data_IF_505589759307
#
_entry.id   IF_505589759307
#
_cell.length_a   1.000
_cell.length_b   1.000
_cell.length_c   1.000
_cell.angle_alpha   90.00
_cell.angle_beta   90.00
_cell.angle_gamma   90.00
#
_symmetry.space_group_name_H-M   'P 1'
#
loop_
_entity.id
_entity.type
_entity.pdbx_description
1 polymer ?
#
# COMPACT_ATOMS: atom_id res chain seq x y z
N UNK A 1 4.58 -11.44 26.81
CA UNK A 1 4.64 -10.40 25.36
C UNK A 1 4.71 -11.16 24.43
N UNK A 2 3.50 -10.95 23.93
CA UNK A 2 3.03 -11.54 22.36
C UNK A 2 4.53 -11.02 21.45
N UNK A 3 4.38 -11.82 20.82
CA UNK A 3 6.15 -11.53 19.51
C UNK A 3 5.61 -10.36 18.93
N UNK A 4 4.36 -10.48 18.47
CA UNK A 4 3.98 -9.21 17.58
C UNK A 4 3.98 -8.17 17.93
N UNK A 5 4.06 -7.77 19.76
CA UNK A 5 3.48 -6.65 20.34
C UNK A 5 5.48 -6.07 20.51
N UNK A 6 6.14 -6.81 20.58
CA UNK A 6 7.59 -6.65 20.76
C UNK A 6 8.29 -5.94 19.79
N UNK A 7 7.75 -6.81 18.35
CA UNK A 7 8.06 -5.91 17.14
C UNK A 7 7.30 -4.22 16.79
N UNK A 8 6.23 -4.15 17.52
CA UNK A 8 5.53 -3.40 17.19
C UNK A 8 6.67 -1.97 18.10
N UNK A 9 6.83 -2.42 19.41
CA UNK A 9 7.74 -1.48 20.00
C UNK A 9 8.87 -1.14 19.47
N UNK A 10 9.82 -2.01 18.85
CA UNK A 10 10.90 -1.88 18.41
C UNK A 10 11.03 -1.24 17.28
N UNK A 11 9.47 -1.00 16.49
CA UNK A 11 9.47 -0.39 15.07
C UNK A 11 8.90 1.06 15.48
N UNK A 12 8.56 1.18 16.22
CA UNK A 12 7.92 2.89 17.00
C UNK A 12 9.02 3.62 17.66
N UNK A 13 9.98 2.55 18.30
CA UNK A 13 11.19 3.38 19.04
C UNK A 13 12.04 3.73 18.13
N UNK A 14 12.18 2.76 16.83
CA UNK A 14 12.98 2.85 15.73
C UNK A 14 13.16 4.12 15.09
N UNK A 15 11.46 4.29 14.87
CA UNK A 15 11.07 5.29 13.84
C UNK A 15 11.66 6.88 14.52
N UNK A 16 10.64 6.71 16.35
CA UNK A 16 11.04 7.97 16.73
C UNK A 16 12.91 8.44 17.17
N UNK A 17 14.04 7.38 17.17
CA UNK A 17 15.32 7.55 16.84
C UNK A 17 15.48 8.31 15.84
N UNK A 18 14.74 7.12 14.69
CA UNK A 18 15.41 8.04 13.62
C UNK A 18 14.54 9.55 13.14
N UNK A 19 13.81 9.72 13.53
CA UNK A 19 12.96 11.03 13.59
C UNK A 19 13.55 12.45 14.40
N UNK A 20 14.52 11.65 15.64
CA UNK A 20 15.11 12.76 16.06
C UNK A 20 16.40 12.33 15.53
N UNK A 21 17.32 11.84 15.09
CA UNK A 21 18.56 12.25 14.06
C UNK A 21 18.31 13.11 12.89
N UNK A 22 16.92 12.86 12.32
CA UNK A 22 16.70 13.89 11.45
C UNK A 22 16.82 15.41 11.48
N UNK A 23 15.89 15.34 12.70
CA UNK A 23 15.96 17.12 13.13
C UNK A 23 17.43 17.60 13.84
N UNK A 24 18.32 16.56 14.02
CA UNK A 24 19.63 17.35 14.49
C UNK A 24 20.34 17.64 13.39
N UNK A 25 20.35 16.87 12.07
CA UNK A 25 20.43 17.75 10.81
C UNK A 25 20.35 19.44 10.15
N UNK A 26 21.23 19.81 10.85
CA UNK A 26 20.61 21.73 10.15
C UNK A 26 20.34 22.18 8.96
N UNK A 27 20.41 20.80 7.86
CA UNK A 27 19.96 21.40 6.81
C UNK A 27 19.08 20.37 6.25
N UNK A 28 18.56 19.78 6.74
CA UNK A 28 17.25 19.30 6.30
C UNK A 28 15.92 19.09 7.67
N UNK A 29 15.13 19.91 7.58
CA UNK A 29 13.91 20.01 8.20
C UNK A 29 12.89 19.39 7.27
N UNK A 30 12.58 17.99 7.31
CA UNK A 30 11.90 17.25 6.22
C UNK A 30 10.18 18.09 6.86
N UNK A 31 9.95 19.15 6.12
CA UNK A 31 8.35 19.54 5.69
C UNK A 31 7.33 18.29 6.25
N UNK A 32 7.43 18.12 7.39
CA UNK A 32 6.26 17.15 8.24
C UNK A 32 4.84 16.71 7.52
N UNK A 33 4.40 18.31 7.16
CA UNK A 33 3.05 18.49 6.76
C UNK A 33 3.33 18.00 5.43
N UNK A 34 4.18 18.10 4.54
CA UNK A 34 4.66 17.57 3.37
C UNK A 34 4.65 16.15 3.35
N UNK A 35 5.35 15.26 4.07
CA UNK A 35 5.12 14.05 4.63
C UNK A 35 4.15 13.44 4.98
N UNK A 36 2.86 14.29 5.46
CA UNK A 36 1.72 13.87 6.36
C UNK A 36 0.39 13.34 5.05
N UNK A 37 0.58 15.07 4.29
CA UNK A 37 -0.41 15.03 3.43
C UNK A 37 0.05 14.66 1.86
N UNK A 38 1.54 14.43 1.73
CA UNK A 38 1.84 14.93 0.19
C UNK A 38 1.97 16.14 -0.47
N UNK A 39 2.75 16.37 -1.38
CA UNK A 39 2.83 17.52 -2.33
C UNK A 39 2.27 16.84 -3.52
N UNK A 40 1.53 16.86 -4.58
CA UNK A 40 1.47 17.44 -6.44
C UNK A 40 2.14 17.57 -6.69
N UNK A 41 2.37 18.84 -6.58
CA UNK A 41 3.35 19.46 -7.19
C UNK A 41 4.84 19.37 -7.53
N UNK A 42 5.23 18.76 -6.62
CA UNK A 42 6.60 17.49 -6.54
C UNK A 42 6.94 16.68 -7.11
N UNK A 43 5.67 16.01 -7.44
CA UNK A 43 5.68 15.06 -8.30
C UNK A 43 6.58 15.29 -10.43
N UNK A 44 7.82 14.73 -9.86
CA UNK A 44 8.42 14.64 -11.00
C UNK A 44 8.02 13.74 -12.06
N UNK A 45 8.25 13.63 -13.34
CA UNK A 45 7.90 12.97 -14.79
C UNK A 45 8.86 11.43 -14.46
N UNK A 46 9.99 11.66 -13.80
CA UNK A 46 10.82 10.47 -13.43
C UNK A 46 9.80 9.42 -12.64
N UNK A 47 9.32 10.21 -11.52
CA UNK A 47 8.44 9.49 -9.96
C UNK A 47 7.30 8.46 -10.43
N UNK A 48 6.63 9.66 -11.91
CA UNK A 48 5.60 8.85 -12.80
C UNK A 48 6.00 8.18 -13.22
N UNK A 49 7.16 7.91 -14.37
CA UNK A 49 7.15 6.58 -14.78
C UNK A 49 7.72 5.04 -14.15
N UNK A 50 8.45 5.49 -12.53
CA UNK A 50 8.91 4.50 -11.92
C UNK A 50 7.86 3.70 -10.84
N UNK A 51 6.51 4.95 -10.68
CA UNK A 51 5.34 4.47 -10.00
C UNK A 51 4.34 3.97 -10.97
N UNK A 52 4.85 4.15 -12.44
CA UNK A 52 4.01 3.34 -13.55
C UNK A 52 4.08 1.91 -13.87
N UNK A 53 5.84 2.12 -13.48
CA UNK A 53 6.85 0.85 -14.26
C UNK A 53 6.44 -0.14 -13.36
N UNK A 54 6.51 0.19 -11.51
CA UNK A 54 6.08 -1.14 -10.12
C UNK A 54 4.33 -1.06 -10.39
N UNK A 55 3.60 -0.25 -11.17
CA UNK A 55 2.25 -0.99 -10.99
C UNK A 55 2.24 -1.55 -12.13
N UNK A 56 2.41 -1.65 -13.48
CA UNK A 56 2.39 -2.64 -14.30
C UNK A 56 2.91 -3.86 -14.00
N UNK A 57 4.32 -3.83 -13.35
CA UNK A 57 4.98 -5.12 -13.17
C UNK A 57 3.78 -5.58 -11.67
N UNK A 58 3.28 -5.07 -10.73
CA UNK A 58 2.19 -5.83 -10.27
C UNK A 58 1.34 -6.15 -10.73
N UNK A 59 0.44 -5.61 -11.75
CA UNK A 59 -0.23 -5.90 -12.34
C UNK A 59 0.00 -7.17 -13.27
N UNK A 60 0.81 -7.60 -14.11
CA UNK A 60 1.23 -8.75 -14.39
C UNK A 60 1.59 -10.03 -13.30
N UNK A 61 2.15 -9.17 -12.29
CA UNK A 61 2.20 -10.54 -11.06
C UNK A 61 0.74 -10.75 -10.64
N UNK A 62 0.05 -10.37 -10.40
CA UNK A 62 -1.22 -10.84 -10.00
C UNK A 62 -1.82 -11.36 -11.15
N UNK A 63 -2.08 -11.15 -12.24
CA UNK A 63 -2.91 -11.66 -13.37
C UNK A 63 -1.90 -13.28 -13.47
N UNK A 64 -0.98 -13.44 -13.29
CA UNK A 64 0.00 -14.34 -14.13
C UNK A 64 -0.20 -15.89 -12.71
N UNK A 65 -0.61 -14.93 -11.32
CA UNK A 65 -0.23 -15.58 -10.09
C UNK A 65 -1.75 -15.29 -9.44
N UNK A 66 -3.18 -15.10 -10.12
CA UNK A 66 -4.28 -14.82 -9.36
C UNK A 66 -4.59 -16.28 -9.14
N UNK A 67 -4.35 -17.32 -9.65
CA UNK A 67 -5.02 -18.49 -9.24
C UNK A 67 -4.31 -19.23 -7.55
N UNK A 68 -2.89 -19.28 -7.43
CA UNK A 68 -2.14 -19.93 -6.21
C UNK A 68 -2.43 -18.65 -5.14
N UNK A 69 -2.65 -17.19 -5.27
CA UNK A 69 -2.86 -16.38 -4.25
C UNK A 69 -4.75 -16.66 -3.94
N UNK A 70 -5.33 -16.71 -4.63
CA UNK A 70 -6.81 -17.31 -4.63
C UNK A 70 -7.07 -18.70 -3.31
N UNK A 71 -6.17 -19.46 -4.12
CA UNK A 71 -5.97 -20.64 -3.00
C UNK A 71 -5.39 -20.65 -1.57
N UNK A 72 -4.42 -19.96 -1.35
CA UNK A 72 -3.53 -19.52 -0.43
C UNK A 72 -4.98 -18.65 0.44
N UNK A 73 -5.49 -17.68 -0.01
CA UNK A 73 -6.54 -16.96 0.65
C UNK A 73 -8.01 -17.71 1.05
N UNK A 74 -8.13 -19.09 0.57
CA UNK A 74 -9.35 -19.66 0.89
C UNK A 74 -8.85 -20.95 1.77
N UNK A 75 -8.14 -21.95 1.69
CA UNK A 75 -7.48 -21.97 2.68
C UNK A 75 -5.81 -22.33 2.47
N UNK A 76 -5.25 -21.90 3.22
CA UNK A 76 -3.60 -21.96 3.98
C UNK A 76 -2.93 -23.50 3.94
N UNK A 77 -4.20 -23.97 4.59
CA UNK A 77 -3.59 -25.51 5.15
C UNK A 77 -3.23 -26.30 3.42
N UNK A 78 -4.68 -26.37 3.22
CA UNK A 78 -5.15 -26.78 1.83
C UNK A 78 -3.54 -26.75 0.80
N UNK A 79 -3.93 -25.15 0.61
CA UNK A 79 -2.63 -25.02 -0.11
C UNK A 79 -1.47 -25.46 0.24
N UNK A 80 -0.59 -25.60 1.52
CA UNK A 80 0.27 -26.31 1.89
C UNK A 80 0.45 -27.83 1.67
N UNK A 81 -0.76 -28.68 1.89
CA UNK A 81 -0.97 -30.03 1.15
C UNK A 81 -0.80 -30.34 -0.09
N UNK A 82 -1.07 -29.46 -0.81
CA UNK A 82 -1.34 -29.52 -2.68
C UNK A 82 0.83 -29.08 -2.89
N UNK A 83 1.11 -28.86 -1.79
CA UNK A 83 2.53 -28.15 -2.41
C UNK A 83 3.01 -27.45 -2.84
N UNK A 84 1.96 -26.02 -3.03
CA UNK A 84 2.48 -24.70 -3.13
C UNK A 84 3.30 -24.17 -1.68
N UNK A 85 4.40 -23.64 -1.85
CA UNK A 85 5.22 -22.61 -1.29
C UNK A 85 4.34 -21.78 -1.13
N UNK A 86 3.08 -21.51 0.46
CA UNK A 86 2.39 -20.96 0.66
C UNK A 86 3.20 -19.76 1.84
N UNK A 87 4.76 -19.94 2.57
CA UNK A 87 5.25 -19.15 2.88
C UNK A 87 5.90 -18.15 1.90
N UNK A 88 6.13 -18.49 0.83
CA UNK A 88 7.02 -18.03 -0.06
C UNK A 88 6.25 -16.53 -0.64
N UNK A 89 5.18 -17.19 -0.74
CA UNK A 89 3.58 -15.95 -1.78
C UNK A 89 3.24 -15.46 -0.28
N UNK A 90 3.14 -16.08 0.96
CA UNK A 90 2.95 -14.78 1.61
C UNK A 90 4.21 -13.82 1.82
N UNK A 91 5.45 -13.99 2.13
CA UNK A 91 6.41 -13.11 1.96
C UNK A 91 6.43 -12.07 0.79
N UNK A 92 6.50 -12.58 -0.23
CA UNK A 92 6.57 -11.90 -2.10
C UNK A 92 5.31 -10.82 -1.58
N UNK A 93 4.18 -11.26 -1.52
CA UNK A 93 3.21 -10.51 -1.26
C UNK A 93 2.93 -9.39 -0.39
N UNK A 94 3.69 -9.84 1.27
CA UNK A 94 4.02 -8.64 2.21
C UNK A 94 4.91 -7.40 1.78
N UNK A 95 6.36 -8.30 0.85
CA UNK A 95 7.25 -7.43 -0.02
C UNK A 95 6.39 -6.17 -1.08
N UNK A 96 5.64 -6.93 -1.75
CA UNK A 96 4.63 -5.37 -2.76
C UNK A 96 4.41 -5.01 -1.80
N UNK A 97 2.94 -4.94 -0.81
CA UNK A 97 2.24 -4.30 -0.57
C UNK A 97 3.42 -3.05 0.57
N UNK A 98 4.43 -3.32 0.73
CA UNK A 98 5.42 -2.62 1.40
C UNK A 98 5.75 -1.70 0.44
N UNK A 99 6.58 -2.50 -0.46
CA UNK A 99 7.21 -1.67 -2.32
C UNK A 99 6.05 -0.47 -2.12
N UNK A 100 4.91 -1.04 -2.06
CA UNK A 100 3.54 -0.47 -2.71
C UNK A 100 3.40 0.69 -1.75
N UNK A 101 3.26 0.64 -0.69
CA UNK A 101 2.91 1.62 0.78
C UNK A 101 4.24 2.84 -0.01
N UNK A 102 5.70 2.61 0.66
CA UNK A 102 6.93 3.26 0.61
C UNK A 102 7.06 3.65 -0.75
N UNK A 103 6.24 3.92 -2.27
CA UNK A 103 6.17 4.27 -3.51
C UNK A 103 5.21 5.13 -3.53
N UNK A 104 4.08 5.34 -2.79
CA UNK A 104 2.72 5.59 -2.65
C UNK A 104 3.21 6.94 -1.49
N UNK A 105 4.11 6.77 -0.49
CA UNK A 105 3.93 7.39 0.40
C UNK A 105 4.38 8.93 0.05
N UNK A 106 5.77 8.88 -1.30
CA UNK A 106 6.72 10.35 -1.78
C UNK A 106 5.36 10.91 -2.21
N UNK A 107 4.78 10.75 -2.91
CA UNK A 107 3.69 11.49 -3.74
C UNK A 107 2.35 11.52 -3.07
N UNK A 108 1.65 10.74 -2.00
CA UNK A 108 0.60 11.20 -1.97
C UNK A 108 0.38 11.36 0.11
N UNK A 109 1.44 11.27 0.61
CA UNK A 109 1.32 11.49 1.80
C UNK A 109 0.79 10.17 2.75
N UNK A 110 1.55 9.78 3.68
CA UNK A 110 1.11 9.00 4.56
C UNK A 110 -0.62 8.94 4.98
N UNK A 111 -1.17 9.70 5.50
CA UNK A 111 -2.71 9.85 5.85
C UNK A 111 -3.16 9.63 4.70
N UNK A 112 -3.47 10.25 3.65
CA UNK A 112 -3.89 9.80 2.68
C UNK A 112 -3.89 8.16 1.99
N UNK A 113 -2.49 7.62 1.74
CA UNK A 113 -1.67 6.24 1.66
C UNK A 113 -3.09 4.98 2.57
N UNK A 114 -2.55 5.31 3.71
CA UNK A 114 -3.58 4.83 4.63
C UNK A 114 -5.22 4.53 4.52
N UNK A 115 -5.88 6.39 4.36
CA UNK A 115 -7.03 5.82 3.80
C UNK A 115 -7.42 5.45 2.63
N UNK A 116 -6.47 5.30 1.64
CA UNK A 116 -7.12 5.33 0.18
C UNK A 116 -6.47 3.48 -0.32
N UNK A 117 -6.04 2.72 1.03
CA UNK A 117 -5.83 1.36 0.91
C UNK A 117 -7.01 0.74 1.58
N UNK A 118 -7.87 1.08 2.97
CA UNK A 118 -8.66 0.57 3.51
C UNK A 118 -9.55 1.20 3.23
N UNK A 119 -10.05 2.70 2.52
CA UNK A 119 -11.54 2.61 2.72
C UNK A 119 -12.47 1.68 0.84
N UNK A 120 -11.41 1.92 0.25
CA UNK A 120 -12.50 1.18 -1.01
C UNK A 120 -11.79 -0.39 -1.14
N UNK A 121 -11.28 -1.15 0.33
CA UNK A 121 -11.70 -2.43 -0.08
C UNK A 121 -12.74 -2.95 0.96
N UNK A 122 -12.32 -1.82 2.69
CA UNK A 122 -13.41 -2.52 3.40
C UNK A 122 -15.04 -1.89 2.35
N UNK A 123 -15.59 -1.02 1.61
CA UNK A 123 -15.91 -0.69 0.91
C UNK A 123 -17.21 -1.55 -0.01
N UNK A 124 -15.77 -1.66 -0.75
CA UNK A 124 -15.92 -3.17 -1.63
C UNK A 124 -16.39 -4.45 -1.22
N UNK A 125 -16.10 -4.79 -0.04
CA UNK A 125 -16.26 -5.96 1.34
C UNK A 125 -17.33 -6.13 1.64
N UNK A 126 -18.41 -5.17 1.87
CA UNK A 126 -19.75 -4.92 2.38
C UNK A 126 -20.14 -5.47 0.99
N UNK A 127 -20.24 -5.31 0.23
CA UNK A 127 -20.85 -5.19 -1.46
C UNK A 127 -21.07 -6.75 -1.89
N UNK A 128 -20.14 -7.32 -2.04
CA UNK A 128 -19.55 -8.83 -2.40
C UNK A 128 -18.42 -9.73 -1.48
N UNK A 129 -18.73 -10.99 -1.48
CA UNK A 129 -18.00 -11.75 -0.56
C UNK A 129 -17.12 -12.68 -1.89
N UNK A 130 -17.09 -12.30 -3.14
CA UNK A 130 -15.77 -12.80 -4.14
C UNK A 130 -14.78 -12.04 -4.40
N UNK A 131 -13.77 -12.60 -4.47
CA UNK A 131 -12.44 -12.04 -4.40
C UNK A 131 -12.21 -11.31 -5.39
N UNK A 132 -12.43 -11.95 -6.31
CA UNK A 132 -12.21 -11.14 -7.72
C UNK A 132 -13.09 -9.95 -8.32
N UNK A 133 -13.97 -10.36 -7.69
CA UNK A 133 -15.11 -8.96 -7.50
C UNK A 133 -14.65 -7.64 -6.72
N UNK A 134 -14.39 -7.93 -5.89
CA UNK A 134 -13.91 -7.44 -4.77
C UNK A 134 -12.40 -6.64 -5.03
N UNK A 135 -11.34 -7.01 -5.85
CA UNK A 135 -10.44 -6.37 -6.07
C UNK A 135 -10.78 -5.41 -7.11
N UNK A 136 -11.69 -5.54 -8.59
CA UNK A 136 -12.49 -4.49 -9.44
C UNK A 136 -13.12 -3.57 -8.80
N UNK A 137 -14.09 -3.86 -7.59
CA UNK A 137 -14.88 -3.05 -7.14
C UNK A 137 -13.94 -2.30 -6.06
N UNK A 138 -12.79 -2.49 -5.32
CA UNK A 138 -12.36 -1.59 -5.01
C UNK A 138 -11.40 -0.46 -5.88
N UNK A 139 -10.72 -0.98 -6.90
CA UNK A 139 -9.88 -0.39 -7.93
C UNK A 139 -11.08 0.79 -8.41
N UNK A 140 -11.92 0.48 -8.95
CA UNK A 140 -13.68 1.36 -9.10
C UNK A 140 -13.74 2.60 -8.45
N UNK A 141 -13.78 2.01 -7.15
CA UNK A 141 -14.21 2.87 -5.89
C UNK A 141 -13.34 4.08 -5.76
N UNK A 142 -11.91 3.44 -5.39
CA UNK A 142 -10.91 4.09 -5.32
C UNK A 142 -10.47 4.91 -6.33
N UNK A 143 -9.97 4.71 -7.79
CA UNK A 143 -10.39 5.46 -8.62
C UNK A 143 -11.54 6.66 -8.86
N UNK A 144 -12.39 6.55 -8.92
CA UNK A 144 -13.32 7.50 -8.84
C UNK A 144 -13.45 8.17 -7.88
N UNK A 145 -13.11 7.91 -6.53
CA UNK A 145 -12.83 8.79 -5.32
C UNK A 145 -11.64 9.65 -5.53
N UNK A 146 -10.85 9.03 -6.19
CA UNK A 146 -9.42 10.39 -6.17
C UNK A 146 -9.80 11.09 -7.15
N UNK A 147 -10.61 10.57 -8.44
CA UNK A 147 -11.12 11.28 -9.33
C UNK A 147 -11.89 12.48 -9.04
N UNK A 148 -13.03 12.21 -8.53
CA UNK A 148 -13.61 13.11 -7.56
C UNK A 148 -13.11 14.23 -6.62
N UNK A 149 -12.19 13.75 -5.56
CA UNK A 149 -11.53 14.66 -5.21
C UNK A 149 -10.71 15.31 -5.91
N UNK A 150 -9.91 14.73 -6.89
CA UNK A 150 -9.27 16.11 -8.03
C UNK A 150 -10.19 16.91 -8.54
N UNK A 151 -11.14 16.88 -9.16
CA UNK A 151 -12.24 17.74 -9.73
C UNK A 151 -12.74 18.92 -8.43
N UNK A 152 -12.89 18.16 -7.64
CA UNK A 152 -13.49 19.30 -6.18
C UNK A 152 -12.18 20.15 -6.03
N UNK A 153 -11.38 19.95 -6.02
CA UNK A 153 -9.97 20.40 -5.65
C UNK A 153 -9.39 21.65 -6.63
N UNK A 154 -9.58 20.92 -8.16
CA UNK A 154 -9.63 22.00 -9.42
C UNK A 154 -10.42 23.31 -9.24
N UNK A 155 -11.56 22.76 -9.23
CA UNK A 155 -12.94 23.64 -9.11
C UNK A 155 -12.97 24.55 -8.25
N UNK A 156 -12.26 24.38 -6.97
CA UNK A 156 -12.41 25.61 -5.57
C UNK A 156 -11.06 25.68 -5.40
#
# INVERSE_FOLDING_TARGET
MREDSAIAVFWTFGMAVGIIFSFLSPKFAPDLSAYLFGNILTITQEDLLIQGGVCVFLIIFFTLFINPIIYIAFDREFAYSQGLPVALFEYLLMAFIALTIVSCLRIIGIVLVISLLTVPQMTANLFTHSFKRIIWCSIGIGYLSCLGGLFISYYK
#
